data_IF_230047438740
#
_entry.id   IF_230047438740
#
_cell.length_a   1.000
_cell.length_b   1.000
_cell.length_c   1.000
_cell.angle_alpha   90.00
_cell.angle_beta   90.00
_cell.angle_gamma   90.00
#
_symmetry.space_group_name_H-M   'P 1'
#
loop_
_entity.id
_entity.type
_entity.pdbx_description
1 polymer ?
#
# COMPACT_ATOMS: atom_id res chain seq x y z
N UNK A 1 4.09 -1.78 7.76
CA UNK A 1 3.21 -0.45 7.54
C UNK A 1 2.25 -1.38 6.69
N UNK A 2 1.00 -0.63 7.38
CA UNK A 2 -0.34 -1.52 6.89
C UNK A 2 -0.97 -0.13 5.83
N UNK A 3 -1.17 -0.66 4.89
CA UNK A 3 -2.53 0.31 3.88
C UNK A 3 -3.28 0.28 3.85
N UNK A 4 -3.91 -1.18 4.56
CA UNK A 4 -5.22 -0.96 4.41
C UNK A 4 -6.45 -0.23 5.25
N UNK A 5 -5.94 0.95 5.75
CA UNK A 5 -6.54 1.90 6.54
C UNK A 5 -6.58 2.91 5.64
N UNK A 6 -6.29 2.94 4.58
CA UNK A 6 -6.42 4.24 3.80
C UNK A 6 -8.09 4.49 3.32
N UNK A 7 -8.86 5.48 3.04
CA UNK A 7 -9.71 5.64 3.09
C UNK A 7 -9.89 5.82 1.56
N UNK A 8 -11.55 5.63 1.11
CA UNK A 8 -12.02 5.31 -0.07
C UNK A 8 -11.94 7.23 -0.76
N UNK A 9 -11.52 7.16 -1.75
CA UNK A 9 -11.52 8.31 -2.64
C UNK A 9 -12.69 8.78 -3.44
N UNK A 10 -13.89 9.34 -3.25
CA UNK A 10 -14.78 9.46 -4.31
C UNK A 10 -13.92 10.32 -5.47
N UNK A 11 -14.78 10.83 -6.34
CA UNK A 11 -14.76 11.64 -7.49
C UNK A 11 -15.59 13.30 -6.80
N UNK A 12 -15.64 14.14 -7.82
CA UNK A 12 -16.12 15.74 -7.23
C UNK A 12 -17.24 15.21 -7.09
N UNK A 13 -18.27 14.78 -7.48
CA UNK A 13 -19.39 14.53 -7.63
C UNK A 13 -20.30 13.82 -6.45
N UNK A 14 -19.41 13.08 -6.35
CA UNK A 14 -19.62 12.13 -4.79
C UNK A 14 -19.91 12.87 -3.74
N UNK A 15 -18.63 13.85 -3.48
CA UNK A 15 -18.11 14.83 -1.90
C UNK A 15 -19.50 15.65 -2.55
N UNK A 16 -19.27 16.21 -3.92
CA UNK A 16 -20.90 17.45 -3.71
C UNK A 16 -22.08 16.65 -3.28
N UNK A 17 -22.56 15.59 -3.74
CA UNK A 17 -23.70 14.70 -3.64
C UNK A 17 -23.99 14.63 -1.89
N UNK A 18 -22.98 14.11 -1.38
CA UNK A 18 -22.81 13.62 0.09
C UNK A 18 -23.30 15.07 0.64
N UNK A 19 -22.36 16.29 0.13
CA UNK A 19 -22.57 16.84 1.14
C UNK A 19 -23.81 18.17 0.93
N UNK A 20 -24.78 17.91 -0.12
CA UNK A 20 -26.13 18.34 -0.24
C UNK A 20 -26.89 17.30 0.18
N UNK A 21 -26.72 16.18 0.33
CA UNK A 21 -28.01 15.55 1.02
C UNK A 21 -27.24 15.51 2.72
N UNK A 22 -26.43 15.66 3.15
CA UNK A 22 -25.94 16.22 4.45
C UNK A 22 -26.33 18.15 5.11
N UNK A 23 -26.36 18.46 4.12
CA UNK A 23 -26.89 19.69 4.38
C UNK A 23 -28.32 19.57 4.10
N UNK A 24 -28.85 19.08 3.66
CA UNK A 24 -30.35 18.83 3.10
C UNK A 24 -31.04 18.57 5.03
N UNK A 25 -30.67 17.42 5.28
CA UNK A 25 -31.07 16.81 6.59
C UNK A 25 -30.46 17.43 7.95
N UNK A 26 -29.58 18.32 7.85
CA UNK A 26 -29.09 19.08 9.20
C UNK A 26 -30.51 20.39 8.67
N UNK A 27 -30.72 20.95 7.83
CA UNK A 27 -31.78 21.97 7.95
C UNK A 27 -32.95 21.08 7.86
N UNK A 28 -33.64 20.53 8.07
CA UNK A 28 -34.40 19.94 8.17
C UNK A 28 -34.77 19.45 9.60
N UNK A 29 -33.76 19.23 9.84
CA UNK A 29 -33.21 19.06 11.61
C UNK A 29 -33.80 20.82 12.53
N UNK A 30 -33.01 21.52 11.30
CA UNK A 30 -32.90 22.91 11.87
C UNK A 30 -34.36 23.51 12.15
N UNK A 31 -35.38 23.05 10.80
CA UNK A 31 -36.43 24.03 10.67
C UNK A 31 -37.56 23.83 11.79
N UNK A 32 -36.98 22.31 12.53
CA UNK A 32 -37.64 21.76 13.58
C UNK A 32 -37.89 22.79 14.97
N UNK A 33 -36.76 23.20 15.22
CA UNK A 33 -36.67 23.94 16.16
C UNK A 33 -37.30 25.52 15.40
N UNK A 34 -38.26 25.94 16.65
CA UNK A 34 -38.83 27.33 16.72
C UNK A 34 -37.29 28.24 16.38
N UNK A 35 -37.18 28.82 15.13
CA UNK A 35 -36.32 30.09 14.80
C UNK A 35 -36.67 31.53 15.14
N UNK A 36 -36.46 32.39 16.20
CA UNK A 36 -36.84 33.61 16.82
C UNK A 36 -36.00 34.68 15.45
N UNK A 37 -36.97 35.71 15.79
CA UNK A 37 -36.26 36.81 15.05
C UNK A 37 -37.62 37.47 13.74
N UNK A 38 -37.02 38.42 13.15
CA UNK A 38 -37.90 38.47 11.54
C UNK A 38 -37.62 37.04 10.65
N UNK A 39 -38.12 37.88 9.55
CA UNK A 39 -38.04 37.12 8.39
C UNK A 39 -36.97 37.20 7.60
N UNK A 40 -36.05 37.99 7.37
CA UNK A 40 -34.58 38.34 7.21
C UNK A 40 -34.01 37.76 7.94
N UNK A 41 -34.25 38.12 9.40
CA UNK A 41 -32.94 37.50 10.48
C UNK A 41 -32.82 35.62 10.12
N UNK A 42 -33.86 34.93 10.02
CA UNK A 42 -34.05 34.04 10.05
C UNK A 42 -34.14 33.12 8.66
N UNK A 43 -33.84 34.11 7.44
CA UNK A 43 -33.33 33.69 6.38
C UNK A 43 -31.94 33.49 6.00
N UNK A 44 -30.93 34.86 6.93
CA UNK A 44 -29.45 34.88 6.98
C UNK A 44 -29.24 33.56 7.69
N UNK A 45 -29.80 33.40 9.00
CA UNK A 45 -29.30 32.31 9.52
C UNK A 45 -29.57 31.25 8.69
N UNK A 46 -30.47 30.59 8.08
CA UNK A 46 -30.31 29.44 7.88
C UNK A 46 -29.77 29.07 7.04
N UNK A 47 -29.47 30.54 5.86
CA UNK A 47 -28.35 30.38 4.87
C UNK A 47 -27.18 30.28 5.16
N UNK A 48 -26.72 30.97 6.06
CA UNK A 48 -25.49 30.94 6.71
C UNK A 48 -24.90 29.41 7.41
N UNK A 49 -26.10 28.62 7.69
CA UNK A 49 -26.23 26.72 8.47
C UNK A 49 -25.36 26.67 7.10
N UNK A 50 -26.80 26.11 6.33
CA UNK A 50 -26.24 25.62 4.90
C UNK A 50 -24.84 25.77 4.19
N UNK A 51 -24.08 27.17 4.40
CA UNK A 51 -22.84 27.44 3.65
C UNK A 51 -21.89 26.71 4.46
N UNK A 52 -22.37 26.97 6.08
CA UNK A 52 -21.15 26.29 7.44
C UNK A 52 -21.27 24.62 7.04
N UNK A 53 -22.17 24.28 6.60
CA UNK A 53 -22.89 22.46 6.73
C UNK A 53 -22.19 21.83 5.70
N UNK A 54 -22.44 22.74 4.24
CA UNK A 54 -21.82 21.52 2.89
C UNK A 54 -20.31 22.35 2.75
N UNK A 55 -19.63 23.41 3.76
CA UNK A 55 -18.07 23.60 3.80
C UNK A 55 -17.38 22.81 4.68
N UNK A 56 -17.82 22.38 5.54
CA UNK A 56 -17.86 21.32 6.92
C UNK A 56 -17.46 20.26 6.31
N UNK A 57 -18.80 19.57 5.60
CA UNK A 57 -18.69 17.91 4.98
C UNK A 57 -17.69 17.79 4.16
N UNK A 58 -17.62 18.72 3.09
CA UNK A 58 -16.80 18.27 1.94
C UNK A 58 -15.02 18.40 2.88
N UNK A 59 -15.08 19.58 3.36
CA UNK A 59 -13.51 19.79 3.94
C UNK A 59 -13.61 18.25 4.76
N UNK A 60 -14.05 17.96 5.77
CA UNK A 60 -13.97 16.83 6.63
C UNK A 60 -13.74 15.69 5.91
N UNK A 61 -14.33 16.11 4.95
CA UNK A 61 -14.67 14.43 4.51
C UNK A 61 -13.00 14.60 3.05
N UNK A 62 -12.44 15.66 2.44
CA UNK A 62 -11.26 15.44 1.89
C UNK A 62 -10.19 15.09 2.87
N UNK A 63 -10.08 15.99 4.03
CA UNK A 63 -9.07 15.70 5.30
C UNK A 63 -8.85 14.57 5.69
N UNK A 64 -10.34 13.68 5.80
CA UNK A 64 -10.26 12.14 5.80
C UNK A 64 -9.60 11.16 4.92
N UNK A 65 -9.37 11.82 3.79
CA UNK A 65 -8.71 10.97 3.24
C UNK A 65 -7.25 11.68 3.13
N UNK A 66 -6.79 12.80 2.91
CA UNK A 66 -5.33 13.02 3.37
C UNK A 66 -4.70 12.58 4.67
N UNK A 67 -5.41 12.42 5.66
CA UNK A 67 -4.82 11.79 6.53
C UNK A 67 -4.41 10.27 6.53
N UNK A 68 -5.50 9.44 6.00
CA UNK A 68 -5.29 8.28 5.55
C UNK A 68 -4.39 7.97 4.54
N UNK A 69 -3.53 8.65 3.71
CA UNK A 69 -2.18 8.55 3.41
C UNK A 69 -1.27 8.34 3.85
N UNK A 70 -0.55 7.71 4.37
CA UNK A 70 1.10 8.34 4.95
C UNK A 70 1.69 8.95 4.56
N UNK A 71 2.97 9.31 5.22
CA UNK A 71 3.80 10.30 4.87
C UNK A 71 4.78 9.50 4.41
N UNK A 72 4.82 9.71 2.72
CA UNK A 72 5.77 9.17 1.74
C UNK A 72 7.38 8.95 1.75
N UNK A 73 7.57 10.68 2.24
CA UNK A 73 8.46 10.42 3.08
C UNK A 73 9.62 9.64 4.17
N UNK A 74 8.52 9.50 4.85
CA UNK A 74 8.77 8.51 6.13
C UNK A 74 8.63 7.33 5.89
N UNK A 75 8.80 6.44 4.80
CA UNK A 75 8.11 5.12 4.35
C UNK A 75 9.70 4.48 4.21
N UNK A 76 9.92 2.83 4.73
CA UNK A 76 11.09 2.84 4.51
C UNK A 76 11.51 2.58 3.01
N UNK A 77 12.34 2.05 2.73
CA UNK A 77 13.58 2.21 1.17
C UNK A 77 12.17 1.16 0.39
N UNK A 78 11.96 0.38 1.29
CA UNK A 78 11.59 -0.82 0.03
C UNK A 78 9.85 -0.49 -0.18
N UNK A 79 9.19 0.25 0.35
CA UNK A 79 7.74 0.77 0.43
C UNK A 79 8.05 1.73 -0.91
N UNK A 80 9.17 2.76 -0.70
CA UNK A 80 9.27 4.13 -1.42
C UNK A 80 10.03 3.30 -2.88
N UNK A 81 10.72 2.65 -3.14
CA UNK A 81 11.21 2.27 -4.45
C UNK A 81 9.88 1.15 -5.18
N UNK A 82 8.82 0.77 -4.64
CA UNK A 82 7.50 -0.24 -4.44
C UNK A 82 6.28 0.83 -5.28
N UNK A 83 6.33 2.28 -4.78
CA UNK A 83 5.66 3.22 -5.08
C UNK A 83 6.26 3.61 -6.30
N UNK A 84 7.54 3.70 -6.46
CA UNK A 84 8.23 4.28 -8.09
C UNK A 84 7.90 3.40 -9.09
N UNK A 85 7.87 2.08 -8.13
CA UNK A 85 8.03 0.90 -9.89
C UNK A 85 6.53 0.76 -10.30
N UNK A 86 5.68 1.39 -9.51
CA UNK A 86 3.72 1.04 -9.37
C UNK A 86 2.95 2.23 -10.03
N UNK A 87 3.57 3.45 -9.19
CA UNK A 87 3.08 4.71 -9.04
C UNK A 87 3.94 5.59 -9.13
N UNK A 88 3.14 6.89 -9.82
CA UNK A 88 4.01 8.07 -9.57
C UNK A 88 3.77 8.97 -8.34
N UNK A 89 4.89 9.30 -7.49
CA UNK A 89 5.14 9.47 -6.13
C UNK A 89 4.85 10.86 -6.01
N UNK A 90 5.12 11.63 -7.23
CA UNK A 90 5.56 13.26 -7.21
C UNK A 90 3.89 13.55 -7.51
N UNK A 91 2.84 12.96 -8.15
CA UNK A 91 1.49 12.94 -9.02
C UNK A 91 0.80 13.00 -7.83
N UNK A 92 1.38 11.84 -6.69
CA UNK A 92 0.78 11.66 -5.11
C UNK A 92 0.91 12.59 -4.54
N UNK A 93 2.36 13.06 -4.17
CA UNK A 93 2.28 14.38 -3.56
C UNK A 93 1.42 15.40 -3.98
N UNK A 94 1.42 15.90 -5.12
CA UNK A 94 0.90 17.04 -6.02
C UNK A 94 -0.68 16.56 -5.82
N UNK A 95 -1.44 15.38 -5.88
CA UNK A 95 -2.40 15.14 -5.81
C UNK A 95 -2.88 15.22 -4.01
N UNK A 96 -2.45 14.98 -3.28
CA UNK A 96 -2.55 15.33 -1.61
C UNK A 96 -2.26 16.57 -1.64
N UNK A 97 -1.33 17.59 -1.86
CA UNK A 97 -1.52 19.51 -2.18
C UNK A 97 -2.72 19.56 -2.27
N UNK A 98 -3.12 19.34 -3.44
CA UNK A 98 -5.06 19.28 -4.56
C UNK A 98 -5.93 19.88 -3.31
N UNK A 99 -5.67 18.49 -2.58
CA UNK A 99 -6.73 18.42 -1.26
C UNK A 99 -6.56 19.41 -0.82
N UNK A 100 -5.48 19.51 0.09
CA UNK A 100 -5.40 20.74 1.15
C UNK A 100 -5.87 22.05 0.39
N UNK A 101 -5.09 22.07 -0.80
CA UNK A 101 -5.20 23.54 -1.63
C UNK A 101 -6.81 23.99 -1.69
N UNK A 102 -7.80 22.91 -1.95
CA UNK A 102 -8.92 22.58 -1.97
C UNK A 102 -10.05 23.10 -0.84
N UNK A 103 -9.50 22.56 0.53
CA UNK A 103 -9.93 22.30 1.86
C UNK A 103 -10.01 24.28 2.06
N UNK A 104 -8.53 24.84 1.28
CA UNK A 104 -8.28 26.10 2.25
C UNK A 104 -9.13 27.36 1.05
N UNK A 105 -9.82 26.86 0.02
CA UNK A 105 -10.18 27.74 -1.15
C UNK A 105 -11.78 27.64 -0.29
N UNK A 106 -12.02 26.16 -0.15
CA UNK A 106 -13.32 26.38 0.29
C UNK A 106 -13.59 27.49 1.92
N UNK A 107 -12.39 27.30 2.88
CA UNK A 107 -12.90 28.23 3.56
C UNK A 107 -13.34 29.78 3.09
N UNK A 108 -11.93 30.20 2.44
CA UNK A 108 -11.72 31.37 1.86
C UNK A 108 -13.27 32.06 1.68
N UNK A 109 -13.94 30.87 0.59
CA UNK A 109 -15.46 31.01 0.05
C UNK A 109 -16.36 30.89 0.90
N UNK A 110 -16.15 30.52 1.95
CA UNK A 110 -17.58 30.35 3.28
C UNK A 110 -16.96 31.72 4.30
N UNK A 111 -15.82 32.34 4.36
CA UNK A 111 -15.49 33.57 4.74
C UNK A 111 -16.18 35.09 3.86
N UNK A 112 -15.62 34.48 2.97
CA UNK A 112 -16.15 35.76 2.06
C UNK A 112 -17.98 35.77 1.75
N UNK A 113 -18.78 34.52 1.48
CA UNK A 113 -20.02 34.65 1.53
C UNK A 113 -21.02 34.60 2.52
N UNK A 114 -20.26 34.47 3.68
CA UNK A 114 -20.85 34.33 4.89
C UNK A 114 -20.64 36.55 5.29
N UNK A 115 -19.98 37.10 4.81
CA UNK A 115 -19.90 38.25 5.17
C UNK A 115 -20.91 39.44 4.23
N UNK A 116 -20.42 38.96 2.73
CA UNK A 116 -22.11 38.91 1.91
C UNK A 116 -23.50 39.12 2.78
N UNK A 117 -23.54 37.74 2.73
CA UNK A 117 -24.74 37.72 3.24
C UNK A 117 -25.34 37.86 4.89
N UNK A 118 -24.04 38.42 5.99
CA UNK A 118 -24.69 39.18 6.75
C UNK A 118 -25.02 40.53 6.90
N UNK A 119 -24.45 41.34 5.31
CA UNK A 119 -24.31 42.95 5.13
C UNK A 119 -25.45 42.77 4.03
N UNK A 120 -26.56 41.93 3.93
CA UNK A 120 -27.43 42.00 2.47
C UNK A 120 -28.73 42.59 3.20
N UNK A 121 -29.07 43.10 2.65
CA UNK A 121 -30.33 43.60 2.87
C UNK A 121 -32.16 43.37 2.29
N UNK A 122 -31.76 42.17 1.50
CA UNK A 122 -32.94 41.85 0.63
C UNK A 122 -32.21 40.38 1.00
N UNK A 123 -33.57 39.66 0.75
CA UNK A 123 -33.73 38.26 0.53
C UNK A 123 -33.31 37.32 -0.59
N UNK A 124 -33.57 38.13 -1.83
CA UNK A 124 -33.17 37.50 -2.41
C UNK A 124 -31.70 37.63 -3.01
N UNK A 125 -30.34 38.71 -2.39
CA UNK A 125 -29.37 38.68 -2.56
C UNK A 125 -28.86 37.70 -1.61
N UNK A 126 -29.54 37.38 -0.71
CA UNK A 126 -29.15 36.08 0.06
C UNK A 126 -29.36 34.88 -1.28
N UNK A 127 -30.28 34.91 -1.59
CA UNK A 127 -29.90 33.21 -1.86
C UNK A 127 -28.79 33.55 -3.47
N UNK A 128 -29.17 34.38 -4.16
CA UNK A 128 -27.86 35.05 -4.93
C UNK A 128 -26.49 34.42 -4.36
N UNK A 129 -26.28 35.05 -3.32
CA UNK A 129 -24.84 34.70 -2.56
C UNK A 129 -24.73 33.08 -2.24
N UNK A 130 -25.49 32.56 -1.78
CA UNK A 130 -25.48 30.83 -1.81
C UNK A 130 -25.66 30.60 -2.94
N UNK A 131 -26.53 30.50 -4.11
CA UNK A 131 -25.84 30.40 -5.64
C UNK A 131 -24.40 29.95 -6.14
N UNK A 132 -24.04 31.12 -5.77
CA UNK A 132 -23.14 31.70 -6.14
C UNK A 132 -21.66 30.48 -5.15
N UNK A 133 -21.52 30.42 -3.84
CA UNK A 133 -20.85 29.88 -3.16
C UNK A 133 -21.07 28.71 -3.97
N UNK A 134 -22.40 27.81 -3.61
CA UNK A 134 -22.25 26.39 -4.33
C UNK A 134 -21.50 26.25 -5.73
N UNK A 135 -21.45 27.19 -6.56
CA UNK A 135 -21.13 27.15 -8.35
C UNK A 135 -19.58 27.51 -7.59
N UNK A 136 -18.88 28.12 -6.73
CA UNK A 136 -17.71 28.00 -6.36
C UNK A 136 -17.21 27.02 -5.26
N UNK A 137 -17.83 25.90 -4.99
CA UNK A 137 -17.90 25.10 -3.86
C UNK A 137 -17.40 23.70 -5.18
N UNK A 138 -18.58 23.98 -6.15
CA UNK A 138 -18.43 22.44 -7.05
C UNK A 138 -17.34 23.01 -8.11
N UNK A 139 -17.19 24.18 -8.25
CA UNK A 139 -15.86 24.51 -9.34
C UNK A 139 -14.37 23.90 -8.75
N UNK A 140 -14.16 24.60 -7.87
CA UNK A 140 -12.93 23.79 -6.59
C UNK A 140 -12.73 21.97 -6.86
N UNK A 141 -13.90 21.79 -6.83
CA UNK A 141 -14.06 20.14 -6.71
C UNK A 141 -13.60 19.61 -7.70
N UNK A 142 -14.23 20.12 -9.15
CA UNK A 142 -14.59 19.43 -10.47
C UNK A 142 -12.98 20.26 -10.57
N UNK A 143 -12.60 21.28 -10.35
CA UNK A 143 -10.64 21.40 -10.99
C UNK A 143 -10.22 20.38 -10.00
N UNK A 144 -9.75 19.99 -8.48
CA UNK A 144 -9.11 18.83 -8.27
C UNK A 144 -9.98 17.20 -8.70
N UNK A 145 -10.83 17.15 -9.49
CA UNK A 145 -11.32 15.51 -10.01
C UNK A 145 -10.08 14.35 -10.33
N UNK A 146 -9.34 14.87 -11.02
CA UNK A 146 -8.30 14.06 -12.10
C UNK A 146 -7.49 13.43 -10.59
N UNK A 147 -7.29 14.47 -9.47
CA UNK A 147 -5.83 14.34 -8.50
C UNK A 147 -7.11 13.28 -7.61
N UNK A 148 -8.40 13.45 -7.58
CA UNK A 148 -8.71 12.37 -6.71
C UNK A 148 -9.36 11.48 -7.15
N UNK A 149 -9.05 11.04 -8.79
CA UNK A 149 -8.81 9.70 -9.52
C UNK A 149 -7.83 8.91 -9.53
N UNK A 150 -6.68 9.66 -9.24
CA UNK A 150 -5.55 9.22 -8.87
C UNK A 150 -5.18 8.60 -8.11
N UNK A 151 -5.68 9.64 -6.66
CA UNK A 151 -5.75 8.99 -5.65
C UNK A 151 -6.64 8.06 -5.37
N UNK A 152 -7.54 7.68 -5.38
CA UNK A 152 -8.11 6.68 -5.77
C UNK A 152 -7.67 5.42 -6.49
N UNK A 153 -7.43 5.08 -7.37
CA UNK A 153 -6.04 4.18 -8.40
C UNK A 153 -4.86 3.89 -7.30
N UNK A 154 -4.30 5.30 -6.27
CA UNK A 154 -3.20 4.76 -5.65
C UNK A 154 -3.53 4.12 -5.04
N UNK A 155 -4.53 4.30 -4.14
CA UNK A 155 -4.87 3.49 -3.01
C UNK A 155 -5.51 1.95 -3.43
N UNK A 156 -6.00 1.98 -4.64
CA UNK A 156 -6.32 0.14 -4.90
C UNK A 156 -4.66 -0.40 -4.70
N UNK A 157 -4.02 0.21 -5.67
CA UNK A 157 -2.90 -0.22 -5.99
C UNK A 157 -1.88 -0.77 -4.68
N UNK A 158 -2.08 0.47 -3.19
CA UNK A 158 -1.36 0.33 -2.39
C UNK A 158 -2.07 -0.59 -1.73
N UNK A 159 -3.40 -0.98 -1.84
CA UNK A 159 -3.95 -2.10 -0.64
C UNK A 159 -3.73 -3.58 -1.25
N UNK A 160 -3.12 -3.32 -2.20
CA UNK A 160 -2.18 -4.97 -2.85
C UNK A 160 -1.18 -4.89 -2.53
N UNK A 161 -0.42 -3.96 -1.67
CA UNK A 161 1.04 -3.91 -1.47
C UNK A 161 1.30 -5.18 0.15
N UNK A 162 2.18 -5.74 -0.46
CA UNK A 162 2.67 -7.05 0.78
C UNK A 162 2.79 -5.76 2.25
N UNK A 163 2.30 -6.63 2.79
CA UNK A 163 2.57 -6.40 4.48
C UNK A 163 3.63 -6.88 5.36
N UNK A 164 4.93 -6.26 4.52
CA UNK A 164 6.34 -6.68 5.08
C UNK A 164 6.70 -5.62 6.35
N UNK A 165 6.92 -6.91 6.93
CA UNK A 165 7.40 -5.93 8.47
C UNK A 165 8.99 -5.50 8.29
N UNK A 166 9.49 -4.48 7.79
CA UNK A 166 10.58 -3.77 7.65
C UNK A 166 10.97 -3.31 8.29
N UNK A 167 10.80 -3.88 9.89
CA UNK A 167 11.66 -3.69 11.49
C UNK A 167 12.01 -5.49 11.77
N UNK A 168 11.39 -6.38 10.92
CA UNK A 168 11.52 -7.90 11.67
C UNK A 168 12.57 -8.42 10.47
N UNK A 169 13.39 -9.20 11.27
CA UNK A 169 14.87 -10.00 10.76
C UNK A 169 13.86 -11.04 9.67
N UNK A 170 14.58 -10.48 8.42
CA UNK A 170 13.10 -11.12 6.75
C UNK A 170 14.46 -12.29 6.36
N UNK A 171 14.37 -13.54 6.22
CA UNK A 171 15.00 -14.33 5.12
C UNK A 171 13.83 -15.08 3.92
N UNK A 172 14.41 -14.77 2.97
CA UNK A 172 14.27 -14.29 1.26
C UNK A 172 14.24 -15.81 0.94
N UNK A 173 13.49 -16.81 1.05
CA UNK A 173 13.63 -18.31 0.03
C UNK A 173 13.46 -17.71 -1.34
N UNK A 174 14.60 -18.37 -2.16
CA UNK A 174 14.52 -18.05 -3.19
C UNK A 174 15.00 -19.24 -4.21
N UNK A 175 15.13 -19.17 -5.55
CA UNK A 175 15.71 -20.15 -6.44
C UNK A 175 14.93 -20.49 -7.68
N UNK A 176 14.43 -21.14 -8.49
CA UNK A 176 14.05 -21.24 -9.87
C UNK A 176 12.26 -21.59 -9.32
N UNK A 177 11.15 -21.59 -10.78
CA UNK A 177 10.27 -22.20 -10.23
C UNK A 177 10.40 -23.28 -10.02
N UNK A 178 8.93 -23.95 -9.26
CA UNK A 178 8.96 -25.65 -8.78
C UNK A 178 10.46 -26.24 -8.41
N UNK A 179 11.26 -25.81 -7.67
CA UNK A 179 11.74 -26.38 -6.76
C UNK A 179 11.88 -26.85 -5.71
N UNK A 180 10.22 -26.34 -5.23
CA UNK A 180 9.92 -26.50 -3.74
C UNK A 180 9.74 -25.35 -2.83
N UNK A 181 10.15 -24.51 -3.13
CA UNK A 181 10.39 -23.20 -2.41
C UNK A 181 9.32 -22.46 -1.58
N UNK A 182 8.13 -22.69 -1.89
CA UNK A 182 6.42 -22.57 -0.87
C UNK A 182 6.42 -23.74 -0.46
N UNK A 183 6.80 -24.83 -0.91
CA UNK A 183 6.97 -26.20 0.56
C UNK A 183 7.71 -26.00 1.74
N UNK A 184 8.93 -25.51 1.40
CA UNK A 184 9.68 -25.41 2.11
C UNK A 184 9.67 -23.95 3.28
N UNK A 185 8.47 -22.85 2.57
CA UNK A 185 8.12 -22.13 3.18
C UNK A 185 6.66 -22.40 4.38
N UNK A 186 6.03 -23.29 3.89
CA UNK A 186 4.95 -24.40 4.53
C UNK A 186 5.84 -24.47 5.53
N UNK A 187 6.79 -25.76 5.61
CA UNK A 187 7.45 -26.76 6.28
C UNK A 187 7.94 -25.78 7.69
N UNK A 188 9.07 -24.38 7.36
CA UNK A 188 9.51 -23.63 8.42
C UNK A 188 8.32 -22.68 9.03
N UNK A 189 7.15 -22.31 8.57
CA UNK A 189 6.53 -21.52 9.37
C UNK A 189 4.97 -22.33 10.12
N UNK A 190 4.77 -22.07 11.09
CA UNK A 190 3.60 -22.47 12.13
C UNK A 190 2.28 -22.37 11.50
N UNK A 191 2.15 -21.19 10.94
CA UNK A 191 0.76 -21.29 10.28
C UNK A 191 0.99 -20.98 8.71
N UNK A 192 -0.29 -21.29 8.49
CA UNK A 192 0.01 -21.27 6.68
C UNK A 192 0.11 -19.93 6.54
N UNK A 193 1.02 -19.94 5.66
CA UNK A 193 1.96 -18.59 4.79
C UNK A 193 0.46 -17.58 4.23
N UNK A 194 0.41 -16.23 4.53
CA UNK A 194 -0.57 -15.64 3.58
C UNK A 194 0.47 -14.99 2.61
N UNK A 195 -0.54 -15.34 1.58
CA UNK A 195 -0.38 -14.91 0.39
C UNK A 195 -0.82 -13.62 0.14
N UNK A 196 0.43 -12.22 0.10
CA UNK A 196 -0.16 -11.43 -0.30
C UNK A 196 -0.59 -11.65 -2.00
N UNK A 197 -1.34 -11.43 -2.36
CA UNK A 197 -1.64 -10.80 -3.76
C UNK A 197 -1.55 -9.61 -4.58
N UNK A 198 -0.99 -9.32 -5.93
CA UNK A 198 -0.19 -8.14 -5.69
C UNK A 198 -1.95 -8.16 -6.89
N UNK A 199 -2.11 -6.64 -7.32
CA UNK A 199 -2.70 -6.13 -8.39
C UNK A 199 -2.18 -6.12 -9.75
N UNK A 200 -2.51 -7.06 -10.26
CA UNK A 200 -2.02 -7.46 -12.10
C UNK A 200 -1.20 -8.94 -12.09
N UNK A 201 -1.93 -9.34 -10.80
CA UNK A 201 -0.64 -10.49 -11.02
C UNK A 201 -1.55 -11.84 -10.19
N UNK A 202 -1.36 -13.28 -10.77
CA UNK A 202 -1.93 -14.14 -9.92
C UNK A 202 -1.13 -15.04 -8.93
N UNK A 203 0.33 -14.50 -9.23
CA UNK A 203 1.28 -14.78 -8.23
C UNK A 203 1.77 -13.49 -7.21
N UNK A 204 1.30 -13.82 -5.67
CA UNK A 204 1.82 -12.94 -5.31
C UNK A 204 3.31 -13.60 -3.98
N UNK A 205 3.52 -13.24 -3.48
CA UNK A 205 4.80 -13.66 -2.52
C UNK A 205 4.49 -13.72 -0.93
N UNK A 206 4.39 -15.17 -0.98
CA UNK A 206 4.04 -15.48 0.17
C UNK A 206 4.71 -15.25 1.50
N UNK A 207 4.26 -15.16 2.32
CA UNK A 207 4.88 -14.43 3.87
C UNK A 207 4.65 -15.38 4.72
N UNK A 208 5.34 -15.98 5.51
CA UNK A 208 5.34 -16.98 6.56
C UNK A 208 6.46 -16.65 8.03
N UNK A 209 5.56 -16.81 9.42
CA UNK A 209 6.74 -16.41 10.45
C UNK A 209 6.56 -17.42 11.06
N UNK A 210 8.20 -17.88 11.72
CA UNK A 210 8.61 -19.01 12.65
C UNK A 210 9.34 -18.00 13.68
N UNK A 211 9.56 -18.86 14.91
CA UNK A 211 10.47 -18.28 15.63
C UNK A 211 11.64 -19.61 15.96
N UNK A 212 12.86 -18.62 15.90
CA UNK A 212 13.82 -19.45 15.77
C UNK A 212 14.65 -18.48 17.19
N UNK A 213 15.59 -19.50 17.94
CA UNK A 213 16.19 -18.97 19.13
C UNK A 213 15.26 -17.88 20.01
N UNK A 214 13.99 -17.75 20.26
CA UNK A 214 13.05 -17.05 21.00
C UNK A 214 12.63 -15.49 20.23
N UNK A 215 13.59 -15.39 18.45
CA UNK A 215 13.10 -14.49 17.65
C UNK A 215 12.11 -14.74 17.17
N UNK A 216 11.52 -13.87 16.53
CA UNK A 216 10.71 -13.54 15.44
C UNK A 216 10.98 -13.48 13.89
N UNK A 217 11.21 -14.41 13.21
CA UNK A 217 11.98 -14.49 11.80
C UNK A 217 10.48 -14.24 10.44
N UNK A 218 10.71 -13.23 9.95
CA UNK A 218 9.84 -13.36 8.75
C UNK A 218 10.38 -13.46 7.59
N UNK A 219 9.92 -15.13 6.88
CA UNK A 219 9.94 -15.50 5.83
C UNK A 219 9.43 -15.06 4.43
N UNK A 220 10.18 -15.10 3.37
CA UNK A 220 9.34 -14.68 2.11
C UNK A 220 9.67 -15.35 0.82
N UNK A 221 8.79 -15.90 0.22
CA UNK A 221 8.55 -16.54 -0.83
C UNK A 221 9.20 -16.23 -1.97
N UNK A 222 10.11 -16.10 -2.88
CA UNK A 222 10.01 -14.97 -3.79
C UNK A 222 9.17 -16.12 -5.30
N UNK A 223 8.99 -15.28 -5.78
CA UNK A 223 8.89 -16.05 -7.40
C UNK A 223 9.88 -16.46 -7.97
N UNK A 224 9.75 -17.63 -8.62
CA UNK A 224 11.21 -18.66 -9.45
C UNK A 224 11.69 -17.66 -10.51
N UNK A 225 11.36 -16.31 -11.20
CA UNK A 225 12.01 -16.04 -12.46
C UNK A 225 12.82 -15.23 -12.07
N UNK A 226 13.71 -15.05 -10.86
CA UNK A 226 14.43 -13.92 -10.78
C UNK A 226 16.11 -13.84 -11.90
N UNK A 227 15.74 -14.83 -12.82
CA UNK A 227 17.25 -14.95 -13.96
C UNK A 227 17.05 -14.08 -14.73
N UNK A 228 15.41 -13.36 -15.00
CA UNK A 228 15.51 -12.21 -16.44
C UNK A 228 15.47 -10.54 -16.17
N UNK A 229 17.34 -10.14 -15.72
CA UNK A 229 16.75 -9.18 -15.16
C UNK A 229 16.97 -8.12 -16.18
N UNK A 230 16.79 -8.28 -16.72
CA UNK A 230 16.60 -7.09 -18.36
C UNK A 230 14.83 -6.64 -18.58
N UNK A 231 13.94 -7.57 -18.22
CA UNK A 231 12.81 -7.59 -18.40
C UNK A 231 11.95 -8.06 -17.50
N UNK A 232 11.77 -7.91 -16.10
CA UNK A 232 11.40 -8.30 -15.24
C UNK A 232 10.07 -7.54 -15.10
N UNK A 233 8.94 -8.42 -14.73
CA UNK A 233 7.75 -8.10 -14.88
C UNK A 233 7.90 -7.32 -13.13
N UNK A 234 6.49 -6.83 -12.82
CA UNK A 234 6.31 -6.26 -11.65
C UNK A 234 6.59 -6.70 -10.13
N UNK A 235 5.99 -8.26 -10.22
CA UNK A 235 6.30 -9.48 -9.32
C UNK A 235 7.59 -9.33 -8.94
N UNK A 236 8.04 -9.70 -10.26
CA UNK A 236 10.05 -9.89 -10.11
C UNK A 236 10.85 -9.01 -9.95
N UNK A 237 10.36 -7.82 -9.77
CA UNK A 237 10.73 -6.38 -9.36
C UNK A 237 10.94 -5.99 -7.64
N UNK A 238 9.28 -6.21 -7.91
CA UNK A 238 9.05 -6.53 -6.20
C UNK A 238 9.67 -7.54 -5.57
N UNK A 239 9.97 -8.98 -6.03
CA UNK A 239 10.77 -9.92 -5.30
C UNK A 239 12.36 -8.98 -5.14
N UNK A 240 12.98 -8.30 -6.22
CA UNK A 240 14.15 -7.83 -6.26
C UNK A 240 14.39 -6.87 -5.13
N UNK A 241 13.08 -6.07 -4.77
CA UNK A 241 13.01 -5.35 -3.87
C UNK A 241 13.11 -5.61 -2.12
N UNK A 242 12.31 -6.82 -2.46
CA UNK A 242 11.75 -7.33 -0.84
C UNK A 242 13.45 -7.84 -0.67
N UNK A 243 14.17 -8.93 -1.77
CA UNK A 243 15.94 -9.03 -1.53
C UNK A 243 16.69 -7.72 -1.28
N UNK A 244 16.61 -7.24 -2.05
CA UNK A 244 17.30 -5.75 -1.31
C UNK A 244 17.21 -5.26 -0.57
N UNK A 245 15.96 -4.83 0.03
CA UNK A 245 15.79 -3.93 0.62
C UNK A 245 15.10 -4.42 2.29
N UNK A 246 14.75 -5.51 2.35
CA UNK A 246 13.94 -6.45 3.50
C UNK A 246 15.11 -7.45 3.80
N UNK A 247 15.32 -8.30 3.04
CA UNK A 247 15.78 -9.48 3.39
C UNK A 247 17.26 -9.41 4.10
N UNK A 248 17.60 -10.09 5.07
CA UNK A 248 19.18 -9.91 5.85
C UNK A 248 19.85 -11.22 5.23
N UNK A 249 19.18 -12.19 5.04
CA UNK A 249 19.74 -13.48 4.18
C UNK A 249 18.86 -14.18 3.25
N UNK A 250 19.64 -15.16 2.60
CA UNK A 250 18.85 -15.70 1.69
C UNK A 250 18.94 -17.29 2.08
N UNK A 251 17.57 -18.24 1.82
CA UNK A 251 17.39 -19.55 2.03
C UNK A 251 17.95 -19.67 0.03
N UNK A 252 18.87 -20.24 -0.79
CA UNK A 252 18.89 -21.13 -1.77
C UNK A 252 18.49 -22.28 -2.26
N UNK A 253 17.18 -22.48 -2.94
CA UNK A 253 16.48 -23.65 -2.91
C UNK A 253 17.24 -24.62 -4.08
N UNK A 254 17.92 -25.22 -4.15
CA UNK A 254 18.49 -26.52 -5.47
C UNK A 254 17.34 -27.25 -5.75
N UNK A 255 17.36 -28.39 -6.94
CA UNK A 255 16.75 -29.27 -7.39
C UNK A 255 17.55 -30.16 -7.78
N UNK A 256 18.42 -31.19 -7.74
CA UNK A 256 18.97 -31.85 -8.61
C UNK A 256 18.24 -32.65 -9.62
N UNK A 257 17.15 -32.83 -9.69
CA UNK A 257 16.58 -33.73 -10.59
C UNK A 257 16.59 -33.10 -11.64
N UNK A 258 16.72 -32.04 -11.91
CA UNK A 258 16.89 -31.00 -12.78
C UNK A 258 14.87 -31.28 -13.57
N UNK A 259 14.33 -31.28 -12.65
CA UNK A 259 12.65 -31.39 -13.24
C UNK A 259 11.72 -30.23 -13.54
N UNK A 260 12.79 -28.81 -12.75
CA UNK A 260 12.28 -27.77 -12.68
C UNK A 260 13.27 -26.71 -13.82
N UNK A 261 14.57 -26.93 -13.83
CA UNK A 261 15.18 -26.04 -14.37
C UNK A 261 16.98 -27.18 -14.34
N UNK A 262 17.82 -26.79 -15.38
CA UNK A 262 19.10 -27.28 -15.65
C UNK A 262 19.78 -26.90 -14.58
N UNK A 263 20.64 -27.58 -13.84
CA UNK A 263 21.52 -27.24 -12.94
C UNK A 263 22.58 -26.34 -12.79
N UNK A 264 22.74 -26.05 -14.32
CA UNK A 264 23.72 -24.85 -15.13
C UNK A 264 23.08 -23.54 -14.39
N UNK A 265 21.71 -23.49 -15.10
CA UNK A 265 20.80 -22.59 -14.48
C UNK A 265 20.96 -21.74 -13.52
N UNK A 266 20.33 -22.89 -12.41
CA UNK A 266 20.43 -22.60 -10.93
C UNK A 266 21.33 -22.34 -10.45
N UNK A 267 23.26 -22.85 -10.88
CA UNK A 267 24.02 -22.26 -9.97
C UNK A 267 24.17 -21.00 -11.10
N UNK A 268 23.77 -20.64 -11.71
CA UNK A 268 24.11 -19.31 -12.68
C UNK A 268 23.39 -18.37 -11.52
N UNK A 269 21.93 -18.70 -11.24
CA UNK A 269 21.00 -17.62 -10.81
C UNK A 269 21.76 -17.53 -9.30
N UNK A 270 22.24 -18.36 -8.05
CA UNK A 270 22.86 -18.91 -7.15
C UNK A 270 24.33 -17.70 -7.05
N UNK A 271 25.29 -17.87 -8.36
CA UNK A 271 26.51 -16.94 -8.02
C UNK A 271 25.54 -15.63 -8.50
N UNK A 272 24.73 -15.00 -9.40
CA UNK A 272 24.27 -13.72 -9.08
C UNK A 272 23.76 -13.31 -8.10
N UNK A 273 22.95 -13.89 -7.19
CA UNK A 273 22.53 -13.70 -5.75
C UNK A 273 23.37 -13.86 -4.79
N UNK A 274 24.59 -14.00 -4.65
CA UNK A 274 26.28 -14.61 -3.72
C UNK A 274 26.84 -13.21 -3.97
N UNK A 275 26.34 -12.25 -5.34
CA UNK A 275 27.07 -11.12 -5.60
C UNK A 275 26.23 -10.16 -4.59
N UNK A 276 24.86 -10.07 -4.05
CA UNK A 276 24.48 -9.27 -3.15
C UNK A 276 25.36 -9.22 -1.65
N UNK A 277 26.43 -9.32 -1.61
CA UNK A 277 26.96 -9.96 -0.01
C UNK A 277 26.00 -10.49 0.91
N UNK A 278 24.89 -10.41 0.98
CA UNK A 278 24.06 -11.12 2.44
C UNK A 278 24.77 -12.69 2.25
N UNK A 279 23.78 -13.18 3.24
CA UNK A 279 24.75 -14.78 3.97
C UNK A 279 23.95 -15.38 2.67
N UNK A 280 23.56 -16.38 2.30
CA UNK A 280 23.33 -17.06 1.80
C UNK A 280 23.00 -19.35 2.16
N UNK A 281 22.22 -19.39 2.65
CA UNK A 281 22.10 -21.06 3.43
C UNK A 281 21.44 -21.66 1.51
N UNK A 282 22.92 -22.90 1.46
CA UNK A 282 21.84 -23.74 0.22
C UNK A 282 21.22 -24.95 1.17
N UNK A 283 19.65 -25.08 0.34
CA UNK A 283 18.96 -25.91 0.42
C UNK A 283 18.70 -27.20 -0.52
N UNK A 284 18.83 -28.27 -0.58
CA UNK A 284 18.71 -29.05 -0.95
C UNK A 284 17.24 -29.81 -1.27
N UNK A 285 16.59 -29.21 -2.21
CA UNK A 285 14.93 -30.13 -2.19
C UNK A 285 14.73 -31.58 -2.91
N UNK A 286 13.91 -31.67 -2.79
CA UNK A 286 13.64 -33.05 -3.41
C UNK A 286 14.42 -34.47 -3.69
N UNK A 287 15.07 -34.13 -2.47
CA UNK A 287 16.33 -35.00 -2.27
C UNK A 287 15.91 -37.30 -1.80
N UNK A 288 14.87 -36.82 -1.76
CA UNK A 288 13.90 -38.36 -1.66
C UNK A 288 13.98 -38.96 -3.17
N UNK A 289 13.97 -38.52 -4.34
CA UNK A 289 13.91 -38.78 -5.80
C UNK A 289 15.33 -38.55 -6.74
N UNK A 290 16.37 -37.74 -6.20
CA UNK A 290 17.61 -38.06 -6.44
C UNK A 290 18.89 -38.91 -5.64
N UNK A 291 19.34 -38.61 -7.09
CA UNK A 291 20.92 -39.39 -6.70
C UNK A 291 21.33 -39.17 -5.50
N UNK A 292 21.96 -40.25 -4.21
CA UNK A 292 22.36 -40.01 -3.31
C UNK A 292 23.87 -39.55 -3.41
N UNK A 293 24.61 -40.51 -4.17
CA UNK A 293 25.83 -39.75 -4.48
C UNK A 293 26.05 -38.74 -5.32
N UNK A 294 25.06 -38.00 -5.49
CA UNK A 294 25.13 -36.35 -6.27
C UNK A 294 24.37 -35.43 -5.25
N UNK A 295 23.70 -36.20 -4.54
CA UNK A 295 23.61 -35.11 -2.98
C UNK A 295 24.48 -34.94 -2.11
N UNK A 296 25.67 -36.15 -1.89
CA UNK A 296 26.43 -35.82 -0.94
C UNK A 296 27.94 -34.98 -1.69
N UNK A 297 27.85 -35.43 -2.89
CA UNK A 297 28.73 -34.47 -3.39
C UNK A 297 29.02 -32.79 -3.05
N UNK A 298 27.39 -32.79 -3.53
CA UNK A 298 26.54 -31.45 -3.80
C UNK A 298 26.75 -30.49 -2.57
N UNK A 299 26.12 -31.23 -1.23
CA UNK A 299 26.00 -31.14 -0.02
C UNK A 299 28.05 -30.50 0.75
N UNK A 300 28.40 -31.22 0.13
CA UNK A 300 30.12 -30.99 0.43
C UNK A 300 30.45 -29.61 -0.34
N UNK A 301 30.18 -29.76 -1.83
CA UNK A 301 30.57 -28.47 -2.24
C UNK A 301 30.14 -27.18 -1.93
N UNK A 302 28.98 -27.09 -1.65
CA UNK A 302 28.33 -26.04 -1.52
C UNK A 302 27.81 -25.62 0.26
N UNK A 303 28.41 -26.69 0.88
CA UNK A 303 28.26 -26.45 2.19
C UNK A 303 26.34 -26.80 2.56
N UNK A 304 25.59 -27.47 1.41
CA UNK A 304 24.47 -27.63 1.51
C UNK A 304 23.62 -28.40 2.63
N UNK A 305 22.38 -28.12 3.03
CA UNK A 305 21.77 -28.71 3.81
C UNK A 305 20.26 -29.26 3.31
N UNK A 306 19.75 -30.25 3.81
CA UNK A 306 18.40 -30.97 2.85
C UNK A 306 17.51 -31.50 3.98
N UNK A 307 17.59 -31.18 5.35
CA UNK A 307 16.79 -30.93 6.29
C UNK A 307 16.44 -30.08 7.31
N UNK A 308 14.85 -29.86 7.86
CA UNK A 308 14.54 -28.75 8.27
C UNK A 308 15.73 -28.30 9.58
N UNK A 309 16.23 -29.71 10.55
CA UNK A 309 17.17 -29.13 11.62
C UNK A 309 18.26 -28.85 11.21
N UNK A 310 18.98 -29.39 10.58
CA UNK A 310 20.24 -28.34 9.96
C UNK A 310 20.09 -27.14 9.21
N UNK A 311 18.85 -27.06 8.43
CA UNK A 311 18.62 -25.59 8.14
C UNK A 311 18.56 -24.48 9.30
N UNK A 312 17.44 -24.75 10.13
CA UNK A 312 17.45 -24.05 11.81
C UNK A 312 18.90 -23.97 12.45
N UNK A 313 19.42 -24.85 12.80
CA UNK A 313 20.85 -24.75 13.04
C UNK A 313 21.71 -23.43 12.06
N UNK A 314 21.92 -23.79 10.98
CA UNK A 314 22.34 -22.83 10.26
C UNK A 314 21.80 -21.22 10.30
N UNK A 315 20.26 -21.39 10.55
CA UNK A 315 19.81 -19.77 10.37
C UNK A 315 20.20 -19.55 12.12
N UNK A 316 20.52 -20.04 12.80
CA UNK A 316 20.87 -19.91 14.15
C UNK A 316 22.27 -19.57 14.47
N UNK A 317 23.13 -19.67 13.27
CA UNK A 317 24.50 -19.38 13.11
C UNK A 317 24.99 -18.37 12.24
N UNK A 318 23.75 -17.66 11.86
CA UNK A 318 23.46 -16.31 10.88
C UNK A 318 23.43 -15.07 11.91
N UNK A 319 24.56 -14.70 12.23
CA UNK A 319 24.92 -13.13 13.25
C UNK A 319 23.93 -12.26 12.30
N UNK A 320 22.50 -12.19 12.26
CA UNK A 320 21.40 -12.09 11.66
C UNK A 320 20.68 -11.40 12.71
N UNK A 321 20.99 -12.00 14.28
CA UNK A 321 19.98 -12.29 15.33
C UNK A 321 20.85 -11.70 16.30
#
# INVERSE_FOLDING_TARGET
MNFQELKTVGNADFYLDVAIKRTKKAMDELRESSLRGSQMQRSKFVELSKLESMENEINQQLMKVLKSFPSLDNLSEFYKELIGVTLDMIYIKKSLASLKWCTDKNREFLRMYKSKIKQATEIDRINQYRREFYGRIASTLKQINKHLEYLEFSRRTMLDYPSIKTSMTTIAITGFPNVGKSTLLSKLTTAKPKIASYAFTTQGVNIGYSEINGEKIQFLDTPGTLNRFEKQNVVEKIATLAIKYVAEALIYVFDLTEASAPLEDQIELYNHLKKSRKPVIVYLSKTDVADKEQVDKFKDKYNAVNNLDELKEKLKEIKVL
#
